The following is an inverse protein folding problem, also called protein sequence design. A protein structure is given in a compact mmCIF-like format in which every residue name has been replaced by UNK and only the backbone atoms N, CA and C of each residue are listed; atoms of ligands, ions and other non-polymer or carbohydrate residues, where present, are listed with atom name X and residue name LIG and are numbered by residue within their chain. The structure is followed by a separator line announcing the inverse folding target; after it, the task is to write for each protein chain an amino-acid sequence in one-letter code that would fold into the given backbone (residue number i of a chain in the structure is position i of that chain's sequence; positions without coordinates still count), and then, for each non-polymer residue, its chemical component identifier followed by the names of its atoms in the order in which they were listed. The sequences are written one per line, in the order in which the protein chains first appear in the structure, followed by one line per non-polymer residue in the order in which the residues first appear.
data_IF_585820327945
#
_entry.id   IF_585820327945
#
_cell.length_a   1.000
_cell.length_b   1.000
_cell.length_c   1.000
_cell.angle_alpha   90.00
_cell.angle_beta   90.00
_cell.angle_gamma   90.00
#
_symmetry.space_group_name_H-M   'P 1'
#
loop_
_entity.id
_entity.type
_entity.pdbx_description
1 polymer ?
#
# COMPACT_ATOMS: atom_id res chain seq x y z
N UNK A 1 12.90 11.99 -25.48
CA UNK A 1 12.08 12.07 -23.62
C UNK A 1 10.85 11.58 -23.91
N UNK A 2 10.26 10.64 -23.41
CA UNK A 2 8.63 10.50 -23.41
C UNK A 2 8.07 11.19 -22.73
N UNK A 3 6.65 11.87 -23.12
CA UNK A 3 5.91 12.78 -22.74
C UNK A 3 4.97 12.07 -21.67
N UNK A 4 5.35 13.02 -20.61
CA UNK A 4 3.96 11.71 -19.62
C UNK A 4 2.72 11.94 -19.45
N UNK A 5 2.19 10.80 -19.49
CA UNK A 5 0.87 10.39 -19.99
C UNK A 5 -0.27 10.44 -18.48
N UNK A 6 -1.51 10.38 -19.05
CA UNK A 6 -2.61 10.52 -17.98
C UNK A 6 -2.04 9.22 -17.05
N UNK A 7 -1.75 7.79 -17.54
CA UNK A 7 -1.76 6.63 -16.79
C UNK A 7 -0.24 6.74 -15.94
N UNK A 8 0.67 7.58 -15.80
CA UNK A 8 1.61 7.67 -15.20
C UNK A 8 1.48 8.42 -14.27
N UNK A 9 0.26 9.54 -14.12
CA UNK A 9 -0.60 10.21 -12.88
C UNK A 9 -1.19 8.94 -11.72
N UNK A 10 -2.25 8.42 -12.78
CA UNK A 10 -2.55 6.82 -11.90
C UNK A 10 -1.56 5.80 -11.32
N UNK A 11 -0.56 5.64 -11.85
CA UNK A 11 0.61 4.59 -11.33
C UNK A 11 1.32 5.31 -10.14
N UNK A 12 1.07 6.83 -9.92
CA UNK A 12 2.12 7.18 -8.90
C UNK A 12 1.57 7.13 -8.04
N UNK A 13 -0.16 7.57 -7.81
CA UNK A 13 -0.78 7.88 -7.19
C UNK A 13 -0.90 6.11 -6.32
N UNK A 14 -1.36 5.18 -7.08
CA UNK A 14 -1.45 3.60 -6.72
C UNK A 14 -0.08 3.81 -5.99
N UNK A 15 0.91 3.96 -6.53
CA UNK A 15 2.09 3.58 -6.35
C UNK A 15 2.46 3.78 -4.70
N UNK A 16 2.12 4.75 -4.07
CA UNK A 16 2.15 5.21 -2.77
C UNK A 16 1.12 4.90 -1.82
N UNK A 17 -0.20 4.45 -2.78
CA UNK A 17 -1.58 4.01 -1.69
C UNK A 17 -0.82 1.75 -1.78
N UNK A 18 -0.39 1.63 -2.42
CA UNK A 18 0.46 0.01 -2.52
C UNK A 18 1.12 0.21 -1.97
N UNK A 19 2.52 0.82 -1.50
CA UNK A 19 3.55 0.37 -0.51
C UNK A 19 3.25 1.05 0.66
N UNK A 20 2.19 1.87 1.04
CA UNK A 20 1.84 2.62 2.27
C UNK A 20 0.91 1.03 2.52
N UNK A 21 0.12 0.56 2.11
CA UNK A 21 -0.74 -0.46 2.38
C UNK A 21 -0.12 -1.62 3.01
N UNK A 22 1.20 -2.09 1.88
CA UNK A 22 2.54 -3.35 2.87
C UNK A 22 2.86 -2.88 4.02
N UNK A 23 2.86 -1.56 4.59
CA UNK A 23 3.60 -1.71 5.24
C UNK A 23 3.54 -1.96 6.98
N UNK A 24 2.15 -2.12 6.91
CA UNK A 24 1.48 -2.59 8.35
C UNK A 24 1.35 -3.89 8.53
N UNK A 25 1.42 -4.34 7.25
CA UNK A 25 1.54 -6.01 7.11
C UNK A 25 2.66 -6.71 6.83
N UNK A 26 3.51 -5.60 6.67
CA UNK A 26 5.03 -6.11 6.78
C UNK A 26 5.57 -6.17 8.02
N UNK A 27 5.59 -5.16 8.57
CA UNK A 27 5.83 -4.97 10.34
C UNK A 27 5.03 -5.89 11.30
N UNK A 28 3.95 -6.16 10.70
CA UNK A 28 3.37 -7.30 11.80
C UNK A 28 3.46 -8.67 11.40
N UNK A 29 3.74 -8.71 10.01
CA UNK A 29 3.83 -10.46 10.14
C UNK A 29 5.40 -10.83 10.57
N UNK A 30 6.75 -9.32 10.20
CA UNK A 30 7.54 -9.81 10.64
C UNK A 30 8.29 -10.21 11.62
N UNK A 31 7.04 -9.40 12.70
CA UNK A 31 7.30 -9.53 14.17
C UNK A 31 6.28 -10.88 14.65
N UNK A 32 5.82 -11.49 14.13
CA UNK A 32 4.94 -12.51 14.27
C UNK A 32 3.72 -12.30 15.05
N UNK A 33 3.27 -10.92 14.48
CA UNK A 33 1.99 -10.37 15.06
C UNK A 33 1.01 -11.25 14.34
N UNK A 34 -0.21 -10.91 14.58
CA UNK A 34 -1.61 -11.11 13.69
C UNK A 34 -1.95 -10.30 13.45
N UNK A 35 -2.92 -9.74 12.30
CA UNK A 35 -3.25 -8.41 11.51
C UNK A 35 -4.52 -8.52 10.89
N UNK A 36 -5.43 -8.23 10.45
CA UNK A 36 -6.05 -8.25 9.33
C UNK A 36 -5.62 -8.15 7.95
N UNK A 37 -6.34 -8.88 7.07
CA UNK A 37 -5.60 -8.95 5.46
C UNK A 37 -7.21 -9.15 4.81
N UNK A 38 -7.18 -9.01 3.31
CA UNK A 38 -8.59 -9.54 2.90
C UNK A 38 -9.19 -11.03 2.85
N UNK A 39 -8.26 -11.69 3.51
CA UNK A 39 -8.46 -13.00 3.61
C UNK A 39 -8.55 -13.49 5.08
N UNK A 40 -8.77 -12.07 6.12
CA UNK A 40 -9.24 -12.87 6.91
C UNK A 40 -11.23 -13.00 7.16
N UNK A 41 -11.33 -13.33 8.44
CA UNK A 41 -12.96 -13.25 8.64
C UNK A 41 -13.09 -13.24 9.74
N UNK A 42 -13.78 -11.65 9.68
CA UNK A 42 -14.72 -10.93 8.78
C UNK A 42 -13.58 -10.10 7.85
N UNK A 43 -13.41 -9.79 6.82
CA UNK A 43 -12.56 -9.30 5.83
C UNK A 43 -12.16 -8.12 6.03
N UNK A 44 -10.50 -7.90 6.80
CA UNK A 44 -10.06 -6.52 6.81
C UNK A 44 -10.34 -6.57 8.28
N UNK A 45 -11.11 -7.20 9.18
CA UNK A 45 -11.23 -7.03 10.61
C UNK A 45 -10.87 -8.10 11.13
N UNK A 46 -11.39 -9.23 11.07
CA UNK A 46 -10.60 -10.12 11.78
C UNK A 46 -9.17 -10.15 11.21
N UNK A 47 -8.48 -11.78 12.45
CA UNK A 47 -7.05 -11.27 12.15
C UNK A 47 -6.65 -12.69 11.26
N UNK A 48 -5.81 -12.29 10.54
CA UNK A 48 -4.72 -13.59 9.67
C UNK A 48 -3.62 -13.83 10.53
N UNK A 49 -2.80 -14.36 10.00
CA UNK A 49 -1.56 -14.92 10.98
C UNK A 49 -0.05 -14.19 10.21
N UNK A 50 0.81 -14.12 10.89
CA UNK A 50 1.89 -13.71 10.94
C UNK A 50 2.44 -13.86 9.45
N UNK A 51 2.18 -15.39 8.42
CA UNK A 51 2.76 -15.72 7.48
C UNK A 51 1.84 -14.98 6.65
N UNK A 52 0.70 -14.76 6.39
CA UNK A 52 -0.23 -14.29 5.50
C UNK A 52 -0.09 -12.70 5.37
N UNK A 53 0.25 -12.53 6.61
CA UNK A 53 0.53 -10.93 6.16
C UNK A 53 1.59 -10.47 6.17
N UNK A 54 2.95 -11.54 5.98
CA UNK A 54 3.96 -11.22 5.66
C UNK A 54 4.12 -11.22 3.64
N UNK A 55 3.03 -12.34 3.49
CA UNK A 55 3.14 -12.63 1.70
C UNK A 55 2.20 -11.62 1.18
N UNK A 56 1.05 -11.43 1.99
CA UNK A 56 0.32 -9.95 1.50
C UNK A 56 1.49 -8.93 1.50
N UNK A 57 1.86 -8.50 1.88
CA UNK A 57 3.44 -7.36 1.84
C UNK A 57 4.17 -7.80 1.05
N UNK A 58 4.60 -8.26 1.01
CA UNK A 58 5.32 -8.54 -0.55
C UNK A 58 4.53 -8.60 -1.62
N UNK A 59 3.50 -9.08 -1.96
CA UNK A 59 2.54 -8.78 -3.00
C UNK A 59 2.58 -7.09 -3.53
N UNK A 60 1.92 -6.46 -2.00
CA UNK A 60 1.83 -4.98 -1.98
C UNK A 60 3.31 -4.49 -2.37
N UNK A 61 4.18 -4.83 -1.57
CA UNK A 61 5.67 -4.01 -2.15
C UNK A 61 6.08 -4.52 -3.67
N UNK A 62 6.19 -5.39 -3.89
CA UNK A 62 6.40 -5.75 -5.86
C UNK A 62 5.09 -4.79 -6.48
N UNK A 63 3.59 -4.56 -6.05
CA UNK A 63 3.43 -4.15 -7.15
C UNK A 63 3.17 -2.49 -6.74
N UNK A 64 3.40 -2.06 -5.99
CA UNK A 64 3.95 -0.75 -5.52
C UNK A 64 5.27 -0.39 -6.01
N UNK A 65 6.60 -0.96 -6.03
CA UNK A 65 7.51 -0.67 -6.41
C UNK A 65 7.24 -1.16 -8.24
N UNK A 66 6.56 -2.17 -8.50
CA UNK A 66 6.61 -1.86 -10.63
C UNK A 66 5.61 -0.79 -10.86
N UNK A 67 4.53 -0.02 -10.06
CA UNK A 67 3.73 1.21 -10.38
C UNK A 67 4.58 2.11 -10.17
N UNK A 68 5.78 2.32 -9.20
CA UNK A 68 6.64 3.22 -9.01
C UNK A 68 7.46 3.77 -10.16
N UNK A 69 7.79 2.69 -10.56
CA UNK A 69 8.86 2.47 -12.19
C UNK A 69 8.31 3.13 -13.27
N UNK A 70 6.88 2.33 -13.21
CA UNK A 70 6.13 3.08 -14.10
C UNK A 70 5.60 4.39 -14.15
N UNK A 71 5.59 4.55 -13.26
CA UNK A 71 4.75 6.39 -13.28
C UNK A 71 6.12 7.13 -13.54
N UNK A 72 7.12 7.18 -13.22
CA UNK A 72 7.95 8.07 -13.48
C UNK A 72 8.40 9.40 -12.79
N UNK A 73 8.14 8.82 -11.23
CA UNK A 73 8.13 9.67 -10.28
C UNK A 73 9.49 10.37 -9.97
N UNK A 74 10.61 10.54 -10.60
CA UNK A 74 11.71 10.62 -10.52
C UNK A 74 11.70 11.97 -12.01
N UNK A 75 10.85 11.99 -12.68
CA UNK A 75 11.18 12.91 -13.38
C UNK A 75 10.55 14.21 -13.15
N UNK A 76 10.73 15.31 -14.18
CA UNK A 76 10.70 16.86 -14.08
C UNK A 76 9.31 17.32 -13.65
N UNK A 77 8.75 16.75 -13.87
CA UNK A 77 6.69 16.77 -13.61
C UNK A 77 6.46 16.75 -12.21
N UNK A 78 6.66 17.87 -11.49
CA UNK A 78 6.42 17.97 -9.34
C UNK A 78 4.73 17.32 -9.49
N UNK A 79 3.80 17.40 -10.69
CA UNK A 79 2.37 16.57 -9.81
C UNK A 79 2.52 14.86 -9.47
N UNK A 80 3.70 14.32 -10.83
CA UNK A 80 3.60 13.14 -10.47
C UNK A 80 4.29 13.16 -8.73
N UNK A 81 5.55 13.68 -8.35
CA UNK A 81 5.18 13.25 -6.63
C UNK A 81 4.18 13.65 -5.52
N UNK A 82 3.32 14.84 -6.20
CA UNK A 82 2.40 15.15 -5.48
C UNK A 82 0.83 14.07 -5.35
N UNK A 83 1.17 13.28 -6.19
CA UNK A 83 0.23 12.16 -6.53
C UNK A 83 0.46 11.13 -6.18
N UNK A 84 2.42 11.04 -5.92
CA UNK A 84 2.19 9.64 -5.08
C UNK A 84 2.37 9.82 -3.65
N UNK A 85 2.54 11.10 -3.10
CA UNK A 85 2.24 11.45 -1.74
C UNK A 85 0.95 11.49 -1.08
N UNK A 86 0.21 11.77 -2.39
CA UNK A 86 -1.61 11.94 -1.96
C UNK A 86 -2.21 10.42 -1.61
N UNK A 87 -1.26 9.57 -2.15
CA UNK A 87 -1.40 8.13 -2.18
C UNK A 87 -1.21 7.86 -1.33
N UNK A 88 -0.03 8.27 -0.34
CA UNK A 88 0.52 7.55 1.07
C UNK A 88 -0.35 8.24 1.61
N UNK A 89 -0.81 9.73 1.44
CA UNK A 89 -1.94 10.09 2.64
C UNK A 89 -3.48 9.43 2.59
N UNK A 90 -3.78 8.95 1.54
CA UNK A 90 -5.27 8.31 1.48
C UNK A 90 -4.88 7.29 1.74
N UNK A 91 -4.46 6.28 1.43
CA UNK A 91 -3.85 5.26 2.37
C UNK A 91 -4.02 5.18 3.55
N UNK A 92 -2.98 6.24 3.92
CA UNK A 92 -2.44 6.25 5.44
C UNK A 92 -4.07 6.40 6.23
N UNK A 93 -5.17 7.62 6.32
CA UNK A 93 -6.05 7.49 5.95
C UNK A 93 -7.34 6.87 6.51
N UNK A 94 -7.16 6.06 5.51
CA UNK A 94 -8.31 4.73 5.17
C UNK A 94 -7.83 3.50 6.17
N UNK A 95 -6.23 3.30 6.48
CA UNK A 95 -5.77 2.31 7.19
C UNK A 95 -6.06 2.47 8.43
N UNK A 96 -5.99 3.96 8.97
CA UNK A 96 -6.44 4.18 10.63
C UNK A 96 -7.34 3.91 10.67
N UNK A 97 -8.84 4.16 9.86
CA UNK A 97 -9.95 4.24 9.95
C UNK A 97 -10.16 2.83 10.31
N UNK A 98 -9.44 2.44 8.92
CA UNK A 98 -10.62 0.59 8.90
C UNK A 98 -10.02 -0.06 9.94
N UNK A 99 -8.73 -0.01 10.33
CA UNK A 99 -7.74 -1.26 11.13
C UNK A 99 -8.09 -0.69 12.94
N UNK A 100 -8.65 0.31 13.01
CA UNK A 100 -8.87 0.91 14.42
C UNK A 100 -10.18 0.38 14.78
N UNK A 101 -11.43 -0.55 13.74
CA UNK A 101 -12.09 -1.13 14.12
C UNK A 101 -11.55 -3.06 14.21
N UNK A 102 -10.23 -3.48 13.98
CA UNK A 102 -10.16 -4.71 13.87
C UNK A 102 -10.15 -5.48 14.89
N UNK A 103 -10.42 -6.83 15.15
CA UNK A 103 -10.47 -7.19 15.93
C UNK A 103 -8.84 -7.38 16.59
N UNK A 104 -8.98 -7.84 18.33
CA UNK A 104 -7.92 -7.89 18.94
C UNK A 104 -7.55 -9.79 19.23
N UNK A 105 -6.26 -9.79 19.31
CA UNK A 105 -5.65 -10.98 19.87
C UNK A 105 -6.18 -11.45 20.85
#
# INVERSE_FOLDING_TARGET
METIQWYHYLAAFFAGGFLTNATPHFVHGISGDKFPTPFSKPHGKGLSSPMTNTLWAFFNLLLGYFLLKISRVTSNDPTLLILFFAGIVTMSLFSSYTFSKKDKE
#
